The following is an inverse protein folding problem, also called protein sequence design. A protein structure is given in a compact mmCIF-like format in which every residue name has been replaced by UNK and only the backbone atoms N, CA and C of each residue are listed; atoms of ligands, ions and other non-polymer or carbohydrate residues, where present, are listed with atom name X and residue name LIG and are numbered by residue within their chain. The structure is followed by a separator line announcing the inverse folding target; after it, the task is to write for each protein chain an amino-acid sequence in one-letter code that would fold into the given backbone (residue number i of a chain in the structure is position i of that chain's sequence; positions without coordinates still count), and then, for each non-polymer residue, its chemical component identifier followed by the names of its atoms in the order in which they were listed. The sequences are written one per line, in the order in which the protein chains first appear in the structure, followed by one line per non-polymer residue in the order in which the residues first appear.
data_IF_372584595528
#
_entry.id   IF_372584595528
#
_cell.length_a   1.000
_cell.length_b   1.000
_cell.length_c   1.000
_cell.angle_alpha   90.00
_cell.angle_beta   90.00
_cell.angle_gamma   90.00
#
_symmetry.space_group_name_H-M   'P 1'
#
loop_
_entity.id
_entity.type
_entity.pdbx_description
1 polymer ?
#
# COMPACT_ATOMS: atom_id res chain seq x y z
N UNK A 1 8.89 14.11 8.68
CA UNK A 1 8.50 13.20 7.36
C UNK A 1 9.61 13.55 6.56
N UNK A 2 10.46 12.64 6.05
CA UNK A 2 10.95 13.02 4.28
C UNK A 2 10.54 13.07 3.41
N UNK A 3 11.08 14.31 2.82
CA UNK A 3 10.24 14.91 1.25
C UNK A 3 9.72 13.56 -0.11
N UNK A 4 10.81 12.75 0.24
CA UNK A 4 10.43 11.42 -0.61
C UNK A 4 8.95 11.11 -0.55
N UNK A 5 8.89 10.67 0.67
CA UNK A 5 7.39 10.16 1.06
C UNK A 5 6.51 11.00 0.99
N UNK A 6 6.54 11.98 1.09
CA UNK A 6 5.44 12.95 0.80
C UNK A 6 5.32 12.97 -0.70
N UNK A 7 5.92 13.19 -1.92
CA UNK A 7 5.76 12.32 -3.18
C UNK A 7 5.17 10.67 -3.27
N UNK A 8 5.56 9.75 -2.03
CA UNK A 8 4.95 8.41 -2.58
C UNK A 8 3.42 8.58 -2.25
N UNK A 9 3.43 9.36 -0.70
CA UNK A 9 1.55 9.70 -0.67
C UNK A 9 0.94 9.73 -1.79
N UNK A 10 1.28 10.58 -2.44
CA UNK A 10 0.33 11.33 -3.87
C UNK A 10 0.61 10.06 -4.69
N UNK A 11 1.62 9.38 -5.08
CA UNK A 11 1.67 8.15 -6.07
C UNK A 11 0.82 7.16 -5.37
N UNK A 12 0.55 6.96 -3.70
CA UNK A 12 -0.40 5.95 -3.51
C UNK A 12 -1.95 6.46 -3.63
N UNK A 13 -2.39 7.51 -3.41
CA UNK A 13 -3.44 8.04 -3.82
C UNK A 13 -4.19 8.22 -4.63
N UNK A 14 -3.46 8.17 -5.67
CA UNK A 14 -3.53 8.22 -7.33
C UNK A 14 -3.46 6.56 -7.61
N UNK A 15 -2.84 5.87 -7.22
CA UNK A 15 -3.35 4.49 -7.31
C UNK A 15 -4.66 4.08 -6.88
N UNK A 16 -4.60 4.32 -5.67
CA UNK A 16 -5.81 3.98 -4.80
C UNK A 16 -7.19 4.85 -5.84
N UNK A 17 -7.03 5.92 -6.13
CA UNK A 17 -8.59 6.09 -6.91
C UNK A 17 -8.68 5.75 -8.16
N UNK A 18 -7.23 5.41 -8.93
CA UNK A 18 -6.93 4.87 -10.62
C UNK A 18 -7.99 2.97 -9.98
N UNK A 19 -7.63 2.67 -8.67
CA UNK A 19 -7.95 0.72 -8.71
C UNK A 19 -10.03 1.57 -8.76
N UNK A 20 -10.02 2.12 -7.65
CA UNK A 20 -11.65 2.54 -7.86
C UNK A 20 -12.28 2.56 -8.60
N UNK A 21 -11.50 3.78 -9.62
CA UNK A 21 -12.18 4.16 -11.14
C UNK A 21 -12.21 2.73 -11.81
N UNK A 22 -10.96 2.12 -12.07
CA UNK A 22 -11.37 0.61 -12.74
C UNK A 22 -12.58 -0.30 -12.45
N UNK A 23 -13.10 -0.21 -11.70
CA UNK A 23 -14.26 -0.62 -10.73
C UNK A 23 -15.35 -0.18 -11.52
N UNK A 24 -15.53 1.37 -11.68
CA UNK A 24 -16.89 1.82 -11.88
C UNK A 24 -17.02 2.87 -13.62
N UNK A 25 -17.55 2.56 -14.52
CA UNK A 25 -17.67 3.57 -15.79
C UNK A 25 -17.83 4.77 -15.57
N UNK A 26 -18.38 5.51 -14.21
CA UNK A 26 -18.66 6.72 -14.15
C UNK A 26 -17.22 7.29 -13.04
N UNK A 27 -16.53 8.42 -13.88
CA UNK A 27 -15.21 8.89 -13.12
C UNK A 27 -15.66 9.62 -12.23
N UNK A 28 -16.54 10.15 -11.52
CA UNK A 28 -16.95 11.34 -11.04
C UNK A 28 -17.65 10.77 -9.70
N UNK A 29 -18.05 9.62 -9.31
CA UNK A 29 -18.69 9.60 -8.80
C UNK A 29 -17.76 8.14 -7.45
N UNK A 30 -16.70 7.73 -8.12
CA UNK A 30 -16.32 6.39 -7.86
C UNK A 30 -15.64 5.78 -7.14
N UNK A 31 -14.81 6.67 -6.16
CA UNK A 31 -13.74 6.78 -5.29
C UNK A 31 -14.83 6.71 -3.56
N UNK A 32 -15.28 7.38 -3.50
CA UNK A 32 -16.66 8.11 -2.48
C UNK A 32 -17.21 6.42 -2.61
N UNK A 33 -17.76 6.34 -3.49
CA UNK A 33 -18.55 5.13 -3.76
C UNK A 33 -18.34 4.23 -2.98
N UNK A 34 -17.21 3.83 -3.74
CA UNK A 34 -16.49 2.36 -3.48
C UNK A 34 -15.53 2.26 -1.96
N UNK A 35 -15.40 3.63 -1.23
CA UNK A 35 -14.40 3.29 0.22
C UNK A 35 -15.59 3.47 1.05
N UNK A 36 -16.36 4.48 0.84
CA UNK A 36 -17.25 5.46 1.35
C UNK A 36 -16.51 6.45 2.43
N UNK A 37 -15.47 6.90 2.00
CA UNK A 37 -14.41 8.13 2.28
C UNK A 37 -14.63 9.09 2.14
N UNK A 38 -14.52 10.64 2.54
CA UNK A 38 -14.19 11.38 1.70
C UNK A 38 -12.39 11.46 1.18
N UNK A 39 -12.05 12.58 0.46
CA UNK A 39 -10.92 12.71 -0.14
C UNK A 39 -10.49 13.14 1.56
N UNK A 40 -10.53 14.18 2.39
CA UNK A 40 -10.02 14.14 3.40
C UNK A 40 -9.39 12.94 4.08
N UNK A 41 -10.72 12.20 4.43
CA UNK A 41 -10.20 10.96 5.30
C UNK A 41 -9.11 9.65 4.92
N UNK A 42 -9.59 10.04 2.78
CA UNK A 42 -8.67 8.97 2.27
C UNK A 42 -7.01 9.36 2.36
N UNK A 43 -6.93 10.65 2.12
CA UNK A 43 -5.16 11.56 2.63
C UNK A 43 -4.93 10.98 3.98
N UNK A 44 -5.57 10.89 5.04
CA UNK A 44 -5.52 11.14 6.24
C UNK A 44 -4.75 9.46 6.53
N UNK A 45 -5.74 8.76 6.05
CA UNK A 45 -5.85 7.43 6.29
C UNK A 45 -4.37 7.00 5.23
N UNK A 46 -4.66 6.96 4.04
CA UNK A 46 -3.30 6.53 3.52
C UNK A 46 -1.57 7.53 4.15
N UNK A 47 -1.62 8.46 4.72
CA UNK A 47 -0.90 9.21 5.60
C UNK A 47 -0.06 8.38 6.58
N UNK A 48 -1.19 7.96 7.46
CA UNK A 48 -0.89 7.47 8.32
C UNK A 48 -0.15 5.91 8.13
N UNK A 49 -0.76 5.46 6.81
CA UNK A 49 -0.24 3.93 6.59
C UNK A 49 1.69 4.34 5.80
N UNK A 50 1.57 5.45 5.70
CA UNK A 50 3.03 6.32 4.70
C UNK A 50 3.98 6.61 5.76
N UNK A 51 3.57 7.15 6.70
CA UNK A 51 4.51 7.50 8.02
C UNK A 51 4.79 6.66 8.69
N UNK A 52 3.82 4.88 8.62
CA UNK A 52 4.71 3.61 9.17
C UNK A 52 5.30 3.04 8.24
N UNK A 53 4.93 2.88 6.89
CA UNK A 53 6.45 2.49 6.27
C UNK A 53 7.80 2.65 6.73
N UNK A 54 8.76 1.64 7.17
CA UNK A 54 10.09 2.15 7.36
C UNK A 54 10.63 2.87 5.93
N UNK A 55 11.28 3.76 6.24
CA UNK A 55 11.94 4.70 5.49
C UNK A 55 13.19 4.11 4.76
N UNK A 56 13.68 3.21 5.38
CA UNK A 56 14.98 2.33 4.44
C UNK A 56 14.21 1.35 3.12
N UNK A 57 13.10 1.66 3.08
CA UNK A 57 12.22 0.39 2.05
C UNK A 57 12.43 1.24 0.66
N UNK A 58 12.42 3.06 1.29
CA UNK A 58 11.92 3.86 0.16
C UNK A 58 13.32 3.99 -0.26
N UNK A 59 14.20 4.20 0.56
CA UNK A 59 15.53 4.93 0.22
C UNK A 59 16.26 3.81 -0.52
N UNK A 60 16.45 2.39 0.09
CA UNK A 60 17.25 1.33 -0.78
C UNK A 60 16.80 0.84 -2.14
N UNK A 61 15.61 1.26 -2.34
CA UNK A 61 14.85 0.60 -3.39
C UNK A 61 15.39 1.31 -5.00
N UNK A 62 15.15 0.70 -5.99
CA UNK A 62 15.38 1.23 -7.37
C UNK A 62 13.51 1.52 -7.53
N UNK A 63 13.56 2.46 -8.59
CA UNK A 63 12.23 2.93 -9.32
C UNK A 63 11.35 2.21 -9.18
N UNK A 64 11.30 0.60 -9.62
CA UNK A 64 10.45 -0.59 -10.12
C UNK A 64 9.99 -1.19 -8.52
N UNK A 65 10.85 -1.42 -7.85
CA UNK A 65 10.46 -1.49 -6.32
C UNK A 65 9.63 -0.80 -5.36
N UNK A 66 9.92 0.71 -5.77
CA UNK A 66 9.10 1.69 -5.23
C UNK A 66 7.59 1.71 -5.79
N UNK A 67 7.56 1.72 -7.74
CA UNK A 67 6.34 1.71 -7.82
C UNK A 67 5.50 -0.10 -7.77
N UNK A 68 6.26 -1.05 -7.85
CA UNK A 68 5.45 -2.62 -6.28
C UNK A 68 5.29 -1.80 -5.27
N UNK A 69 6.13 -1.21 -4.37
CA UNK A 69 5.27 -0.99 -3.43
C UNK A 69 4.02 0.17 -2.98
N UNK A 70 3.94 1.27 -4.42
CA UNK A 70 2.88 2.09 -4.56
C UNK A 70 1.41 1.19 -4.89
N UNK A 71 2.14 0.35 -5.76
CA UNK A 71 0.70 -0.67 -6.35
C UNK A 71 0.20 -1.26 -5.15
N UNK A 72 1.41 -1.93 -4.36
CA UNK A 72 0.50 -3.41 -3.33
C UNK A 72 -0.18 -2.57 -2.30
N UNK A 73 0.34 -1.56 -1.61
CA UNK A 73 -0.11 -0.53 -0.31
C UNK A 73 -1.48 -0.10 -1.05
N UNK A 74 -1.66 0.58 -2.51
CA UNK A 74 -2.52 0.76 -3.05
C UNK A 74 -3.80 -0.02 -3.20
N UNK A 75 -3.47 -1.30 -3.73
CA UNK A 75 -4.46 -2.47 -3.57
C UNK A 75 -4.86 -3.23 -2.14
N UNK A 76 -3.86 -3.52 -1.24
CA UNK A 76 -4.17 -3.81 -0.03
C UNK A 76 -4.95 -3.19 0.91
N UNK A 77 -4.46 -1.53 0.47
CA UNK A 77 -5.75 -0.85 1.43
C UNK A 77 -7.00 -0.65 1.11
N UNK A 78 -7.26 -0.86 -0.72
CA UNK A 78 -8.57 -0.96 -0.97
C UNK A 78 -9.29 -1.78 -0.52
N UNK A 79 -8.86 -3.17 -0.19
CA UNK A 79 -8.94 -4.24 0.12
C UNK A 79 -9.84 -4.65 1.04
N UNK A 80 -8.38 -3.97 2.51
CA UNK A 80 -9.26 -3.27 3.77
C UNK A 80 -10.23 -2.51 3.57
N UNK A 81 -10.38 -1.43 2.61
CA UNK A 81 -11.25 -0.31 2.92
C UNK A 81 -13.29 -1.04 2.85
N UNK A 82 -12.99 -1.55 1.56
CA UNK A 82 -14.20 -2.33 1.20
C UNK A 82 -14.40 -3.57 2.12
N UNK A 83 -14.20 -4.24 3.38
CA UNK A 83 -14.34 -5.30 3.76
C UNK A 83 -14.40 -4.63 5.44
N UNK A 84 -13.64 -3.49 5.28
CA UNK A 84 -13.88 -2.55 6.79
C UNK A 84 -14.87 -1.70 7.04
N UNK A 85 -15.92 -0.89 7.73
CA UNK A 85 -16.35 0.14 8.08
C UNK A 85 -15.87 1.05 8.91
N UNK A 86 -16.10 2.49 8.37
CA UNK A 86 -14.57 3.37 9.09
C UNK A 86 -15.43 3.82 10.20
N UNK A 87 -16.77 3.53 10.27
CA UNK A 87 -18.25 4.25 11.27
C UNK A 87 -17.84 2.73 12.28
N UNK A 88 -17.50 1.69 12.58
CA UNK A 88 -17.08 0.60 13.38
C UNK A 88 -16.26 1.39 14.08
N UNK A 89 -16.76 0.67 15.87
CA UNK A 89 -15.68 1.06 17.12
C UNK A 89 -14.42 0.71 17.37
N UNK A 90 -14.62 -0.52 16.34
CA UNK A 90 -12.77 -1.50 15.94
C UNK A 90 -12.32 -1.35 14.97
N UNK A 91 -12.43 -0.19 14.13
CA UNK A 91 -11.90 0.53 13.18
C UNK A 91 -10.61 0.27 13.07
N UNK A 92 -10.43 1.68 13.93
CA UNK A 92 -8.79 1.96 14.67
C UNK A 92 -8.07 0.41 14.97
N UNK A 93 -8.48 -0.68 15.61
CA UNK A 93 -7.88 -1.69 15.93
C UNK A 93 -7.59 -2.55 14.77
N UNK A 94 -8.30 -2.47 14.19
CA UNK A 94 -8.20 -3.51 12.29
C UNK A 94 -7.39 -2.42 11.70
N UNK A 95 -7.12 -1.49 11.63
CA UNK A 95 -6.61 -0.63 11.01
C UNK A 95 -5.42 -0.43 11.13
N UNK A 96 -4.92 -0.67 12.94
CA UNK A 96 -3.27 -0.74 12.97
C UNK A 96 -2.77 -2.34 13.10
N UNK A 97 -3.85 -2.94 12.80
CA UNK A 97 -3.30 -4.52 12.52
C UNK A 97 -2.79 -4.57 10.82
N UNK A 98 -4.05 -3.74 9.89
CA UNK A 98 -3.87 -3.84 9.01
C UNK A 98 -1.93 -3.00 8.32
N UNK A 99 -2.26 -1.84 9.26
CA UNK A 99 -0.65 -1.15 9.09
C UNK A 99 0.92 -2.13 9.21
N UNK A 100 0.38 -2.86 10.46
CA UNK A 100 1.76 -4.15 10.91
C UNK A 100 1.61 -4.94 9.90
N UNK A 101 0.72 -5.52 9.40
CA UNK A 101 0.77 -6.68 8.11
C UNK A 101 1.17 -6.27 7.51
N UNK A 102 0.75 -5.19 6.57
CA UNK A 102 1.23 -4.40 5.54
C UNK A 102 2.67 -4.11 5.61
N UNK A 103 3.16 -3.77 6.76
CA UNK A 103 4.84 -3.57 6.69
C UNK A 103 5.55 -4.62 6.65
N UNK A 104 4.84 -5.94 7.91
CA UNK A 104 5.47 -7.37 7.50
C UNK A 104 5.60 -7.73 6.05
N UNK A 105 4.57 -7.53 5.44
CA UNK A 105 4.74 -8.11 3.39
C UNK A 105 6.03 -7.43 2.97
N UNK A 106 5.91 -6.21 3.14
CA UNK A 106 6.74 -5.02 2.44
C UNK A 106 8.34 -5.22 2.99
N UNK A 107 8.77 -5.67 4.33
CA UNK A 107 10.00 -6.26 4.85
C UNK A 107 10.17 -7.50 4.70
N UNK A 108 9.00 -8.36 4.39
CA UNK A 108 8.97 -10.13 3.59
C UNK A 108 10.00 -9.95 2.20
N UNK A 109 9.52 -9.09 1.40
CA UNK A 109 10.12 -8.69 -0.03
C UNK A 109 11.33 -8.77 0.01
N UNK A 110 12.48 -8.69 1.07
CA UNK A 110 13.85 -8.82 1.47
C UNK A 110 14.63 -9.95 0.52
N UNK A 111 13.78 -10.96 0.17
CA UNK A 111 14.63 -12.25 -0.46
C UNK A 111 13.46 -13.68 -0.73
N UNK A 112 13.28 -13.32 -1.93
CA UNK A 112 13.21 -14.57 -3.20
C UNK A 112 14.35 -14.52 -3.81
N UNK A 113 15.67 -14.18 -3.69
CA UNK A 113 16.99 -14.31 -4.58
C UNK A 113 17.83 -15.32 -3.70
N UNK A 114 17.17 -16.61 -3.60
CA UNK A 114 18.60 -17.85 -3.48
C UNK A 114 18.82 -18.41 -4.61
N UNK A 115 19.50 -17.63 -5.22
CA UNK A 115 20.57 -18.78 -6.36
C UNK A 115 20.68 -19.73 -5.76
N UNK A 116 20.38 -20.81 -5.91
CA UNK A 116 20.87 -22.24 -6.39
C UNK A 116 21.68 -22.49 -7.11
N UNK A 117 22.80 -21.82 -7.32
CA UNK A 117 23.93 -22.51 -8.17
C UNK A 117 24.61 -23.16 -7.19
N UNK A 118 23.98 -24.85 -7.24
CA UNK A 118 24.92 -25.58 -6.63
C UNK A 118 25.40 -26.73 -8.03
N UNK A 119 26.74 -26.02 -8.62
CA UNK A 119 27.16 -26.72 -9.31
C UNK A 119 27.85 -28.16 -8.16
N UNK A 120 27.28 -29.06 -9.44
CA UNK A 120 27.52 -30.45 -8.54
C UNK A 120 28.14 -31.38 -9.87
N UNK A 121 29.45 -31.04 -9.79
CA UNK A 121 29.92 -31.32 -11.05
C UNK A 121 30.68 -32.57 -10.03
N UNK A 122 30.90 -34.27 -10.79
CA UNK A 122 31.10 -35.67 -10.35
C UNK A 122 30.99 -35.93 -9.55
N UNK A 123 30.34 -37.37 -9.55
CA UNK A 123 31.51 -38.59 -9.77
C UNK A 123 30.65 -39.56 -10.28
#
# INVERSE_FOLDING_TARGET
MHPVKLELINSVLNETKFLCNMEHKDLNASTQAVLRLTDEQLYELIYKIMLSVPDKLIYLSDKNKVNYYVKLIASEFVLFQVNEDVMDLDYPVCFSNFIVELNGTLVSDRGTRTNKTTIGNKI
#
